data_IF_356462283816
#
_entry.id   IF_356462283816
#
_cell.length_a   1.000
_cell.length_b   1.000
_cell.length_c   1.000
_cell.angle_alpha   90.00
_cell.angle_beta   90.00
_cell.angle_gamma   90.00
#
_symmetry.space_group_name_H-M   'P 1'
#
loop_
_entity.id
_entity.type
_entity.pdbx_description
1 polymer ?
#
# COMPACT_ATOMS: atom_id res chain seq x y z
N UNK A 1 13.27 -12.36 10.19
CA UNK A 1 13.88 -12.08 9.25
C UNK A 1 14.12 -12.28 7.86
N UNK A 2 13.24 -13.36 7.61
CA UNK A 2 12.26 -13.82 6.86
C UNK A 2 11.76 -13.11 5.51
N UNK A 3 10.84 -12.54 6.64
CA UNK A 3 9.86 -11.53 5.63
C UNK A 3 10.30 -9.99 5.35
N UNK A 4 11.93 -9.39 6.10
CA UNK A 4 12.18 -8.81 5.78
C UNK A 4 13.36 -9.14 4.46
N UNK A 5 13.77 -9.72 4.47
CA UNK A 5 14.46 -10.40 2.99
C UNK A 5 13.44 -10.38 2.12
N UNK A 6 12.02 -10.93 1.85
CA UNK A 6 10.96 -10.42 0.65
C UNK A 6 10.88 -9.44 0.33
N UNK A 7 10.86 -8.42 1.57
CA UNK A 7 10.48 -6.74 1.38
C UNK A 7 11.72 -6.29 0.66
N UNK A 8 13.15 -6.98 1.19
CA UNK A 8 14.27 -6.56 0.21
C UNK A 8 14.35 -6.88 -0.86
N UNK A 9 13.79 -7.97 -1.34
CA UNK A 9 14.11 -8.35 -2.54
C UNK A 9 12.71 -7.66 -3.69
N UNK A 10 11.54 -7.69 -3.07
CA UNK A 10 10.65 -6.04 -3.62
C UNK A 10 11.48 -4.84 -4.06
N UNK A 11 12.72 -4.55 -3.46
CA UNK A 11 12.92 -3.55 -3.23
C UNK A 11 14.00 -3.25 -4.06
N UNK A 12 14.84 -4.13 -4.06
CA UNK A 12 15.76 -4.33 -5.09
C UNK A 12 14.97 -4.63 -6.78
N UNK A 13 14.34 -5.54 -7.00
CA UNK A 13 13.36 -5.49 -7.86
C UNK A 13 13.33 -4.22 -8.36
N UNK A 14 12.40 -3.70 -7.54
CA UNK A 14 12.09 -2.19 -8.50
C UNK A 14 13.35 -1.19 -8.23
N UNK A 15 14.54 -1.45 -8.06
CA UNK A 15 15.93 -0.61 -8.37
C UNK A 15 16.42 -0.80 -9.74
N UNK A 16 16.04 -1.90 -9.90
CA UNK A 16 16.69 -3.28 -11.05
C UNK A 16 16.10 -2.62 -12.44
N UNK A 17 14.99 -1.81 -12.44
CA UNK A 17 14.11 -0.78 -13.19
C UNK A 17 14.88 -0.08 -14.09
N UNK A 18 15.98 0.41 -13.32
CA UNK A 18 16.25 1.98 -13.74
C UNK A 18 15.87 3.15 -13.49
N UNK A 19 16.15 4.23 -14.16
CA UNK A 19 15.37 5.69 -13.89
C UNK A 19 14.84 5.72 -12.67
N UNK A 20 15.06 5.97 -11.56
CA UNK A 20 14.56 6.21 -10.40
C UNK A 20 13.66 5.37 -9.96
N UNK A 21 13.34 4.36 -10.33
CA UNK A 21 12.73 3.96 -9.55
C UNK A 21 12.74 3.12 -8.08
N UNK A 22 11.85 2.66 -7.42
CA UNK A 22 12.03 3.26 -6.38
C UNK A 22 10.63 1.84 -5.05
N UNK A 23 10.80 1.06 -4.68
CA UNK A 23 9.49 0.38 -3.70
C UNK A 23 8.44 1.50 -3.45
N UNK A 24 7.59 1.76 -3.23
CA UNK A 24 6.23 2.73 -2.79
C UNK A 24 6.49 2.70 -0.87
N UNK A 25 6.50 3.93 -1.00
CA UNK A 25 6.27 4.37 0.35
C UNK A 25 4.54 4.03 0.79
N UNK A 26 3.86 3.78 2.18
CA UNK A 26 2.57 3.66 2.28
C UNK A 26 2.04 4.71 1.71
N UNK A 27 2.34 6.05 1.78
CA UNK A 27 1.46 7.40 1.40
C UNK A 27 1.84 7.49 -0.58
N UNK A 28 2.33 6.94 -1.12
CA UNK A 28 2.37 6.77 -2.21
C UNK A 28 0.84 5.95 -2.82
N UNK A 29 0.84 4.85 -2.12
CA UNK A 29 -0.64 4.23 -2.08
C UNK A 29 -1.49 5.04 -1.59
N UNK A 30 -2.15 4.83 -0.17
CA UNK A 30 -2.84 5.42 0.67
C UNK A 30 -2.65 6.24 1.54
N UNK A 31 -3.19 7.05 2.17
CA UNK A 31 -3.23 7.59 3.45
C UNK A 31 -4.02 6.95 4.65
N UNK A 32 -4.55 5.74 4.18
CA UNK A 32 -5.44 5.24 5.22
C UNK A 32 -4.75 4.21 6.39
N UNK A 33 -4.68 5.10 7.61
CA UNK A 33 -4.03 4.55 8.41
C UNK A 33 -3.89 2.64 9.40
N UNK A 34 -3.21 2.08 8.90
CA UNK A 34 -3.49 1.16 9.76
C UNK A 34 -3.79 0.78 11.56
N UNK A 35 -4.65 -0.25 11.73
CA UNK A 35 -5.07 0.40 13.41
C UNK A 35 -3.87 0.32 14.14
N UNK A 36 -2.41 0.07 13.62
CA UNK A 36 -1.25 -0.10 14.75
C UNK A 36 0.47 0.56 13.99
N UNK A 37 0.97 1.61 14.54
CA UNK A 37 2.06 1.76 13.88
C UNK A 37 2.82 2.43 13.10
N UNK A 38 1.53 3.34 12.40
CA UNK A 38 1.74 4.27 11.28
C UNK A 38 0.80 5.10 11.64
N UNK A 39 1.49 6.65 11.57
CA UNK A 39 1.19 8.05 12.26
C UNK A 39 1.01 9.28 10.69
N UNK A 40 1.34 8.73 9.79
CA UNK A 40 1.39 8.96 8.60
C UNK A 40 0.15 9.34 7.77
N UNK A 41 -1.05 8.97 7.82
CA UNK A 41 -2.12 8.95 7.27
C UNK A 41 -3.39 9.96 8.28
N UNK A 42 -4.42 9.87 7.32
CA UNK A 42 -5.84 10.31 8.25
C UNK A 42 -6.21 9.63 9.03
N UNK A 43 -6.79 9.81 10.15
CA UNK A 43 -6.99 9.37 11.16
C UNK A 43 -8.31 7.70 10.35
N UNK A 44 -8.30 7.17 11.86
CA UNK A 44 -9.06 5.93 11.19
C UNK A 44 -10.67 5.95 10.95
N UNK A 45 -11.08 6.88 11.20
CA UNK A 45 -12.46 7.76 10.95
C UNK A 45 -12.85 7.20 9.08
N UNK A 46 -11.71 7.03 8.61
CA UNK A 46 -11.80 6.63 6.77
C UNK A 46 -11.16 5.55 6.28
N UNK A 47 -11.59 4.21 7.16
CA UNK A 47 -10.92 3.40 6.78
C UNK A 47 -11.63 2.25 5.67
N UNK A 48 -12.44 3.23 4.76
CA UNK A 48 -12.45 2.81 3.49
C UNK A 48 -12.33 3.35 1.93
N UNK A 49 -11.14 2.97 1.70
CA UNK A 49 -10.23 3.38 0.28
C UNK A 49 -11.55 3.42 -0.60
N UNK A 50 -12.38 2.80 0.01
CA UNK A 50 -13.26 2.40 -1.30
C UNK A 50 -14.00 3.47 -1.82
N UNK A 51 -14.37 4.86 -0.37
CA UNK A 51 -14.81 6.09 -0.52
C UNK A 51 -13.93 7.35 -1.01
N UNK A 52 -12.68 6.79 -1.20
CA UNK A 52 -12.01 7.87 -1.10
C UNK A 52 -12.26 7.69 -2.89
N UNK A 53 -12.51 8.63 -3.92
CA UNK A 53 -12.83 8.92 -4.93
C UNK A 53 -12.90 10.18 -5.39
N UNK A 54 -11.60 10.51 -6.02
CA UNK A 54 -11.16 12.06 -6.89
C UNK A 54 -10.95 13.19 -5.81
N UNK A 55 -10.46 12.82 -4.85
CA UNK A 55 -9.88 14.10 -3.97
C UNK A 55 -8.02 14.29 -4.18
N UNK A 56 -8.44 15.33 -4.88
CA UNK A 56 -6.74 15.66 -4.97
C UNK A 56 -5.68 15.41 -4.50
N UNK A 57 -4.70 14.49 -4.63
CA UNK A 57 -3.34 14.52 -4.24
C UNK A 57 -2.80 15.51 -4.10
N UNK A 58 -2.15 15.83 -3.58
CA UNK A 58 -0.30 16.52 -3.34
C UNK A 58 0.39 16.55 -2.29
N UNK A 59 1.73 17.06 -2.54
CA UNK A 59 2.77 16.93 -2.17
C UNK A 59 2.98 17.51 -1.19
N UNK A 60 3.11 17.13 0.16
CA UNK A 60 3.51 18.42 1.10
C UNK A 60 4.57 17.55 2.06
N UNK A 61 5.29 18.47 2.09
CA UNK A 61 6.81 18.14 2.83
C UNK A 61 7.73 16.82 1.83
N UNK A 62 7.57 16.92 0.79
CA UNK A 62 8.20 15.72 0.32
C UNK A 62 7.34 14.46 0.06
N UNK A 63 6.38 14.66 0.93
CA UNK A 63 5.43 13.01 1.00
C UNK A 63 4.27 13.56 0.14
N UNK A 64 3.31 12.43 -0.17
CA UNK A 64 2.05 12.54 -0.67
C UNK A 64 0.88 12.64 0.04
N UNK A 65 0.35 13.38 -0.43
CA UNK A 65 -1.46 13.51 0.65
C UNK A 65 -2.23 13.39 -0.15
N UNK A 66 -3.12 11.77 0.39
CA UNK A 66 -3.69 11.38 -0.86
C UNK A 66 -2.38 10.53 -1.80
N UNK A 67 -2.69 9.31 -1.93
CA UNK A 67 -2.01 8.19 -2.81
C UNK A 67 -2.93 7.80 -4.17
N UNK A 68 -2.59 6.74 -4.57
CA UNK A 68 -3.30 6.71 -6.16
C UNK A 68 -4.66 6.23 -5.50
N UNK A 69 -4.70 5.35 -4.24
CA UNK A 69 -5.75 4.90 -4.04
C UNK A 69 -6.88 6.22 -3.67
N UNK A 70 -6.10 7.29 -3.49
CA UNK A 70 -7.02 8.18 -3.20
C UNK A 70 -7.94 8.98 -4.40
N UNK A 71 -6.83 8.95 -5.91
CA UNK A 71 -7.37 9.24 -7.14
C UNK A 71 -8.30 8.68 -7.98
N UNK A 72 -8.14 7.15 -7.83
CA UNK A 72 -8.58 6.45 -7.91
C UNK A 72 -9.33 5.29 -7.54
N UNK A 73 -9.60 5.20 -6.16
CA UNK A 73 -10.30 4.01 -5.31
C UNK A 73 -9.93 3.01 -5.83
N UNK A 74 -10.26 1.64 -5.22
CA UNK A 74 -9.88 0.51 -5.19
C UNK A 74 -9.61 0.38 -6.52
N UNK A 75 -8.25 -0.69 -6.67
CA UNK A 75 -7.66 -0.75 -8.51
C UNK A 75 -7.72 -2.37 -8.97
N UNK A 76 -8.29 -3.02 -8.54
CA UNK A 76 -8.16 -4.35 -8.99
C UNK A 76 -8.88 -4.69 -10.03
N UNK A 77 -8.43 -5.67 -11.08
CA UNK A 77 -8.55 -5.88 -12.30
C UNK A 77 -9.68 -6.70 -12.70
N UNK A 78 -9.95 -7.52 -12.03
CA UNK A 78 -11.15 -8.27 -11.72
C UNK A 78 -12.64 -8.29 -11.41
N UNK A 79 -13.39 -8.01 -11.28
CA UNK A 79 -14.85 -8.12 -10.64
C UNK A 79 -14.75 -9.23 -10.25
N UNK A 80 -14.25 -10.55 -9.73
CA UNK A 80 -14.68 -11.61 -9.41
C UNK A 80 -13.56 -11.33 -8.00
N UNK A 81 -12.23 -10.66 -7.76
CA UNK A 81 -11.16 -10.54 -6.91
C UNK A 81 -11.65 -9.38 -6.09
N UNK A 82 -12.69 -8.86 -5.99
CA UNK A 82 -12.97 -8.00 -4.65
C UNK A 82 -14.91 -7.91 -4.15
N UNK A 83 -14.72 -7.25 -3.36
CA UNK A 83 -16.19 -6.43 -3.06
C UNK A 83 -16.81 -5.72 -3.95
N UNK A 84 -18.31 -6.07 -4.41
CA UNK A 84 -19.20 -5.55 -4.89
C UNK A 84 -19.44 -4.11 -5.34
N UNK A 85 -18.80 -3.20 -4.17
CA UNK A 85 -18.57 -1.82 -3.95
C UNK A 85 -17.25 -1.21 -4.82
N UNK A 86 -16.18 -1.90 -5.06
CA UNK A 86 -14.92 -1.71 -5.65
C UNK A 86 -14.98 -1.30 -7.32
N UNK A 87 -14.47 -0.65 -7.47
CA UNK A 87 -14.14 -0.07 -9.09
C UNK A 87 -13.28 -1.32 -9.72
N UNK A 88 -13.72 -1.78 -10.89
CA UNK A 88 -12.28 -2.53 -11.71
C UNK A 88 -11.68 -1.78 -12.75
N UNK A 89 -10.14 -1.70 -13.22
CA UNK A 89 -9.22 -1.68 -13.92
C UNK A 89 -8.80 -2.80 -15.05
N UNK A 90 -10.08 -3.18 -15.92
CA UNK A 90 -9.56 -3.95 -16.86
C UNK A 90 -8.04 -3.67 -17.75
N UNK A 91 -7.88 -4.87 -18.15
CA UNK A 91 -6.50 -4.35 -18.69
C UNK A 91 -5.02 -4.00 -17.85
N UNK A 92 -5.00 -3.99 -16.41
CA UNK A 92 -4.27 -3.50 -15.68
C UNK A 92 -3.17 -4.59 -14.94
N UNK A 93 -2.75 -4.29 -14.67
CA UNK A 93 -1.76 -5.48 -13.67
C UNK A 93 -1.79 -5.53 -12.43
N UNK A 94 -2.72 -4.77 -12.11
CA UNK A 94 -3.18 -4.34 -10.33
C UNK A 94 -4.28 -5.67 -10.00
N UNK A 95 -3.74 -6.99 -9.51
CA UNK A 95 -4.88 -8.18 -9.19
C UNK A 95 -5.48 -7.74 -7.58
N UNK A 96 -5.65 -8.65 -6.86
CA UNK A 96 -6.70 -8.73 -5.31
C UNK A 96 -5.24 -8.64 -4.46
N UNK A 97 -3.96 -9.12 -4.79
CA UNK A 97 -2.99 -9.41 -3.89
C UNK A 97 -2.70 -8.26 -3.22
N UNK A 98 -1.59 -8.10 -1.84
CA UNK A 98 -1.24 -7.41 -1.48
C UNK A 98 0.05 -6.73 -1.97
N UNK A 99 0.56 -5.93 -1.91
CA UNK A 99 1.86 -5.42 -2.65
C UNK A 99 2.60 -4.85 -1.34
N UNK A 100 3.89 -4.97 -1.73
CA UNK A 100 4.93 -4.59 -0.76
C UNK A 100 4.80 -2.88 -0.91
N UNK A 101 5.20 -2.59 0.65
CA UNK A 101 5.51 -0.84 0.93
C UNK A 101 7.16 -1.33 1.33
N UNK A 102 7.56 0.13 1.30
CA UNK A 102 9.08 0.21 1.76
C UNK A 102 8.85 0.78 3.11
N UNK A 103 7.51 1.07 3.82
CA UNK A 103 8.01 1.26 5.55
C UNK A 103 7.64 0.14 6.37
N UNK A 104 7.75 0.28 7.37
CA UNK A 104 7.74 -1.12 8.67
C UNK A 104 6.93 -0.48 9.73
N UNK A 105 6.14 -0.92 10.27
CA UNK A 105 5.47 -0.37 11.84
C UNK A 105 6.20 -0.15 13.00
N UNK A 106 6.30 0.64 13.67
CA UNK A 106 6.95 1.44 14.51
C UNK A 106 6.47 2.36 15.63
N UNK A 107 6.85 2.63 17.10
CA UNK A 107 6.27 3.03 17.89
C UNK A 107 4.55 2.12 18.02
N UNK A 108 4.72 0.75 17.92
CA UNK A 108 3.48 0.01 18.16
C UNK A 108 2.81 0.09 19.03
N UNK A 109 1.53 0.29 19.64
CA UNK A 109 0.47 -0.13 20.66
C UNK A 109 0.62 -1.73 21.05
N UNK A 110 1.01 -2.28 19.99
CA UNK A 110 0.97 -4.34 20.57
C UNK A 110 2.43 -4.22 19.66
N UNK A 111 3.24 -4.90 20.67
CA UNK A 111 4.53 -5.15 20.55
C UNK A 111 5.51 -5.90 19.91
N UNK A 112 4.52 -7.05 19.43
CA UNK A 112 4.46 -8.16 18.37
C UNK A 112 4.59 -7.61 16.82
N UNK A 113 3.90 -6.25 16.76
CA UNK A 113 4.03 -5.67 15.27
C UNK A 113 5.05 -5.12 15.45
N UNK A 114 5.94 -4.63 16.30
CA UNK A 114 7.33 -3.86 16.00
C UNK A 114 8.12 -4.29 14.96
N UNK A 115 8.74 -3.71 13.76
CA UNK A 115 9.43 -3.91 12.54
C UNK A 115 8.53 -4.65 11.08
N UNK A 116 7.60 -4.79 11.66
CA UNK A 116 6.65 -5.50 10.68
C UNK A 116 6.11 -4.64 9.44
N UNK A 117 6.56 -4.59 8.08
CA UNK A 117 6.29 -4.58 7.00
C UNK A 117 4.51 -4.06 7.22
N UNK A 118 4.28 -2.78 6.28
CA UNK A 118 3.09 -2.44 5.85
C UNK A 118 2.83 -2.76 4.59
N UNK A 119 1.75 -3.35 4.01
CA UNK A 119 1.16 -3.90 3.07
C UNK A 119 -0.08 -2.97 2.24
N UNK A 120 0.01 -2.57 1.11
CA UNK A 120 -0.99 -1.89 0.64
C UNK A 120 -1.98 -3.03 -0.55
N UNK A 121 -3.27 -3.03 0.57
CA UNK A 121 -4.50 -4.13 -0.47
C UNK A 121 -5.18 -3.30 -1.27
N UNK A 122 -5.28 -3.78 -2.72
CA UNK A 122 -5.62 -3.25 -3.74
C UNK A 122 -7.60 -2.44 -3.48
N UNK A 123 -7.90 -2.95 -2.40
CA UNK A 123 -9.06 -2.19 -1.72
C UNK A 123 -9.23 -0.48 -1.45
N UNK A 124 -7.67 -0.24 -1.23
CA UNK A 124 -7.24 1.36 -0.72
C UNK A 124 -7.15 1.24 0.81
N UNK A 125 -6.81 -0.06 1.64
CA UNK A 125 -6.45 -0.21 3.09
C UNK A 125 -4.93 -0.65 3.12
N UNK A 126 -4.37 0.08 3.80
CA UNK A 126 -3.24 -0.46 4.89
C UNK A 126 -3.11 -1.38 5.90
N UNK A 127 -2.51 -2.66 5.67
CA UNK A 127 -2.10 -3.68 6.41
C UNK A 127 -1.16 -3.99 6.78
N UNK A 128 -0.75 -4.51 8.16
CA UNK A 128 0.29 -4.97 8.86
C UNK A 128 0.09 -6.63 8.69
N UNK A 129 2.01 -6.88 8.21
CA UNK A 129 1.98 -8.39 7.70
C UNK A 129 2.23 -9.35 9.13
N UNK A 130 0.81 -9.72 9.09
CA UNK A 130 1.09 -11.24 10.53
C UNK A 130 1.90 -11.76 9.87
N UNK A 131 1.64 -12.44 8.48
CA UNK A 131 2.06 -14.14 8.13
C UNK A 131 2.06 -13.86 6.77
N UNK A 132 3.26 -15.33 6.16
CA UNK A 132 3.00 -15.01 4.73
C UNK A 132 2.41 -15.65 4.04
N UNK A 133 1.09 -16.21 4.40
CA UNK A 133 0.45 -17.04 3.90
C UNK A 133 -0.60 -16.89 2.00
N UNK A 134 -0.29 -15.34 1.95
CA UNK A 134 -0.41 -14.54 0.86
C UNK A 134 0.42 -14.14 -0.22
N UNK A 135 0.44 -14.38 -1.68
CA UNK A 135 1.48 -13.91 -2.91
C UNK A 135 1.21 -12.39 -2.29
N UNK A 136 2.84 -11.81 -2.20
CA UNK A 136 2.65 -10.45 -1.98
C UNK A 136 3.53 -9.97 -3.25
N UNK A 137 2.85 -8.96 -4.40
CA UNK A 137 3.25 -8.70 -4.98
C UNK A 137 4.42 -7.19 -5.07
N UNK A 138 5.28 -7.04 -6.08
CA UNK A 138 5.81 -5.71 -5.92
C UNK A 138 5.26 -4.20 -7.01
N UNK A 139 4.91 -3.68 -6.79
CA UNK A 139 4.28 -2.22 -7.75
C UNK A 139 5.56 -1.60 -7.33
N UNK A 140 6.33 -0.44 -8.46
CA UNK A 140 7.11 0.36 -8.40
C UNK A 140 6.75 1.75 -8.56
N UNK A 141 7.58 2.62 -7.83
CA UNK A 141 6.92 4.10 -8.57
C UNK A 141 8.30 4.69 -8.76
N UNK A 142 8.31 5.78 -9.61
CA UNK A 142 9.46 6.47 -9.85
C UNK A 142 9.05 8.24 -9.67
N UNK A 143 9.70 9.19 -9.30
CA UNK A 143 9.42 10.37 -9.58
C UNK A 143 8.97 11.22 -10.20
#
# INVERSE_FOLDING_TARGET
KEISSYQSKARDYCKSLGSGYRLPDVNDFSNTNPYDGWIGGYGYENSYGSYARRQLSYQENGKWVGGIANEWGCMPKDEYEHNSTCQTYKGTDWNSYHYWTNNVATNTARPRNEGKPFLYAPEGSIDILQSIWQIITAACVTP
#
